data_IF_461683795798
#
_entry.id   IF_461683795798
#
_cell.length_a   1.000
_cell.length_b   1.000
_cell.length_c   1.000
_cell.angle_alpha   90.00
_cell.angle_beta   90.00
_cell.angle_gamma   90.00
#
_symmetry.space_group_name_H-M   'P 1'
#
loop_
_entity.id
_entity.type
_entity.pdbx_description
1 polymer ?
#
# COMPACT_ATOMS: atom_id res chain seq x y z
N UNK A 1 -27.07 -18.35 -37.67
CA UNK A 1 -25.77 -18.59 -36.72
C UNK A 1 -25.52 -17.52 -36.41
N UNK A 2 -26.62 -16.80 -35.66
CA UNK A 2 -25.81 -15.08 -36.03
C UNK A 2 -25.64 -14.80 -34.54
N UNK A 3 -25.64 -15.00 -33.76
CA UNK A 3 -25.22 -14.50 -32.06
C UNK A 3 -23.76 -14.93 -32.21
N UNK A 4 -23.30 -16.06 -33.11
CA UNK A 4 -21.91 -15.95 -33.57
C UNK A 4 -20.94 -14.53 -33.94
N UNK A 5 -21.39 -13.41 -34.71
CA UNK A 5 -21.59 -12.61 -35.33
C UNK A 5 -21.52 -11.50 -34.09
N UNK A 6 -22.22 -11.50 -33.05
CA UNK A 6 -22.03 -10.57 -31.88
C UNK A 6 -20.83 -11.52 -31.04
N UNK A 7 -20.72 -12.54 -30.61
CA UNK A 7 -20.08 -13.11 -29.39
C UNK A 7 -18.55 -12.90 -30.10
N UNK A 8 -18.11 -13.19 -31.21
CA UNK A 8 -16.32 -13.07 -31.97
C UNK A 8 -16.15 -11.51 -31.60
N UNK A 9 -16.70 -10.69 -31.81
CA UNK A 9 -15.85 -8.95 -31.53
C UNK A 9 -16.05 -8.66 -30.00
N UNK A 10 -16.78 -9.47 -29.49
CA UNK A 10 -17.50 -8.95 -28.36
C UNK A 10 -16.20 -9.74 -27.52
N UNK A 11 -15.66 -10.58 -27.64
CA UNK A 11 -14.87 -11.58 -27.26
C UNK A 11 -13.54 -10.94 -27.39
N UNK A 12 -13.30 -10.23 -28.88
CA UNK A 12 -12.38 -9.74 -29.24
C UNK A 12 -11.84 -8.29 -28.40
N UNK A 13 -13.36 -7.57 -28.15
CA UNK A 13 -12.80 -5.97 -27.21
C UNK A 13 -12.39 -6.76 -25.71
N UNK A 14 -13.19 -8.13 -25.17
CA UNK A 14 -12.97 -8.28 -24.14
C UNK A 14 -11.47 -8.97 -23.60
N UNK A 15 -10.97 -9.48 -25.20
CA UNK A 15 -9.44 -10.07 -24.55
C UNK A 15 -8.33 -8.03 -24.92
N UNK A 16 -8.96 -7.55 -25.59
CA UNK A 16 -8.19 -6.09 -25.96
C UNK A 16 -8.11 -5.59 -24.65
N UNK A 17 -9.44 -5.55 -23.61
CA UNK A 17 -9.53 -4.80 -22.87
C UNK A 17 -8.09 -5.54 -21.45
N UNK A 18 -8.44 -6.84 -21.10
CA UNK A 18 -7.59 -7.51 -20.20
C UNK A 18 -6.40 -7.38 -20.77
N UNK A 19 -5.38 -7.55 -22.18
CA UNK A 19 -4.10 -7.41 -22.26
C UNK A 19 -3.59 -5.83 -22.25
N UNK A 20 -4.38 -5.02 -22.59
CA UNK A 20 -4.69 -3.34 -21.87
C UNK A 20 -4.35 -2.79 -20.70
N UNK A 21 -5.61 -3.81 -19.88
CA UNK A 21 -5.05 -3.29 -18.25
C UNK A 21 -3.99 -4.32 -17.47
N UNK A 22 -3.87 -5.64 -18.40
CA UNK A 22 -2.55 -6.07 -17.73
C UNK A 22 -1.32 -5.39 -18.06
N UNK A 23 -1.20 -5.16 -19.03
CA UNK A 23 0.10 -3.65 -19.58
C UNK A 23 -0.01 -2.79 -19.17
N UNK A 24 -0.84 -2.14 -18.62
CA UNK A 24 -1.13 -1.00 -17.94
C UNK A 24 -0.52 -1.65 -16.53
N UNK A 25 -0.89 -2.56 -16.21
CA UNK A 25 -0.16 -2.88 -14.49
C UNK A 25 1.03 -3.09 -14.65
N UNK A 26 1.73 -3.44 -15.39
CA UNK A 26 3.11 -3.94 -15.51
C UNK A 26 3.75 -2.48 -15.70
N UNK A 27 3.05 -1.86 -16.33
CA UNK A 27 3.89 -0.50 -16.47
C UNK A 27 3.48 0.43 -15.17
N UNK A 28 2.69 0.09 -14.56
CA UNK A 28 2.55 0.88 -13.35
C UNK A 28 3.42 0.66 -11.69
N UNK A 29 4.08 -0.51 -12.65
CA UNK A 29 5.48 -0.60 -10.72
C UNK A 29 5.28 -1.27 -10.29
N UNK A 30 3.64 -1.80 -10.19
CA UNK A 30 3.02 -2.33 -9.06
C UNK A 30 3.08 -3.96 -8.58
N UNK A 31 4.51 -4.57 -9.25
CA UNK A 31 5.24 -5.72 -9.80
C UNK A 31 6.67 -6.03 -9.11
N UNK A 32 7.43 -3.98 -8.65
CA UNK A 32 8.35 -3.84 -8.18
C UNK A 32 8.61 -3.70 -6.64
N UNK A 33 7.06 -3.91 -5.58
CA UNK A 33 6.84 -4.05 -4.55
C UNK A 33 6.55 -5.38 -3.86
N UNK A 34 7.24 -6.86 -4.27
CA UNK A 34 7.15 -8.29 -4.34
C UNK A 34 7.73 -8.29 -3.16
N UNK A 35 8.60 -7.50 -2.37
CA UNK A 35 9.28 -7.45 -1.44
C UNK A 35 9.00 -7.16 -0.02
N UNK A 36 8.42 -5.92 0.36
CA UNK A 36 8.40 -5.80 1.07
C UNK A 36 6.87 -5.87 2.22
N UNK A 37 6.24 -6.62 2.08
CA UNK A 37 5.49 -7.27 2.57
C UNK A 37 5.79 -8.52 3.04
N UNK A 38 6.92 -9.32 2.89
CA UNK A 38 8.10 -10.27 3.43
C UNK A 38 9.00 -9.73 4.31
N UNK A 39 9.52 -8.46 3.90
CA UNK A 39 10.17 -7.87 5.26
C UNK A 39 9.82 -7.17 5.97
N UNK A 40 8.25 -6.63 6.21
CA UNK A 40 8.05 -6.41 7.31
C UNK A 40 7.28 -7.45 8.41
N UNK A 41 7.06 -8.87 7.71
CA UNK A 41 7.33 -9.32 9.23
C UNK A 41 8.47 -10.53 9.75
N UNK A 42 9.74 -9.89 9.02
CA UNK A 42 11.16 -10.20 9.65
C UNK A 42 11.29 -9.11 10.14
N UNK A 43 10.83 -7.58 10.60
CA UNK A 43 11.26 -6.45 10.89
C UNK A 43 10.49 -5.86 12.04
N UNK A 44 8.88 -6.22 12.13
CA UNK A 44 7.91 -5.97 12.76
C UNK A 44 7.83 -6.23 14.21
N UNK A 45 9.00 -7.31 14.80
CA UNK A 45 9.21 -7.86 15.84
C UNK A 45 10.50 -6.80 16.70
N UNK A 46 10.90 -5.93 15.77
CA UNK A 46 12.06 -5.00 16.30
C UNK A 46 11.31 -3.34 16.48
N UNK A 47 10.30 -2.78 16.33
CA UNK A 47 9.99 -1.71 16.55
C UNK A 47 9.34 -1.70 17.81
N UNK A 48 10.02 -0.65 18.49
CA UNK A 48 9.89 -0.62 20.11
C UNK A 48 8.16 0.65 19.88
N UNK A 49 7.74 -0.31 19.79
CA UNK A 49 6.10 0.32 20.11
C UNK A 49 5.66 1.32 21.38
N UNK A 50 6.81 1.73 22.66
CA UNK A 50 7.01 2.02 23.64
C UNK A 50 6.45 3.86 23.40
N UNK A 51 5.41 4.71 23.30
CA UNK A 51 5.42 6.01 22.91
C UNK A 51 6.13 6.54 24.22
N UNK A 52 7.70 6.82 24.23
CA UNK A 52 7.67 7.35 25.71
C UNK A 52 6.70 8.61 25.98
N UNK A 53 6.66 8.75 27.26
CA UNK A 53 5.77 9.41 27.73
C UNK A 53 6.36 11.12 27.79
N UNK A 54 5.96 11.92 27.00
CA UNK A 54 6.86 13.20 26.44
C UNK A 54 7.36 13.89 28.27
N UNK A 55 8.83 13.70 28.99
CA UNK A 55 8.83 14.07 30.27
C UNK A 55 8.04 15.57 30.35
N UNK A 56 7.39 16.26 30.82
CA UNK A 56 7.20 17.12 30.95
C UNK A 56 8.03 18.04 31.84
N UNK A 57 8.96 19.07 31.01
CA UNK A 57 9.42 19.94 31.87
C UNK A 57 8.89 21.40 32.70
N UNK A 58 8.62 21.13 33.47
CA UNK A 58 7.67 22.02 34.26
C UNK A 58 7.75 22.80 35.22
N UNK A 59 8.43 24.25 34.24
CA UNK A 59 9.52 25.24 34.90
C UNK A 59 8.52 26.21 35.87
N UNK A 60 8.06 25.97 36.90
CA UNK A 60 7.33 26.56 37.71
C UNK A 60 7.65 26.59 38.71
N UNK A 61 8.86 26.28 39.57
CA UNK A 61 8.98 25.85 41.29
C UNK A 61 9.27 27.67 41.06
N UNK A 62 9.22 28.35 40.90
CA UNK A 62 9.66 29.81 40.67
C UNK A 62 8.43 30.62 42.15
N UNK A 63 8.42 29.47 42.80
CA UNK A 63 8.38 30.37 44.08
C UNK A 63 8.71 29.54 45.60
N UNK A 64 9.64 29.66 46.51
CA UNK A 64 9.54 29.62 47.86
C UNK A 64 10.95 30.30 48.03
N UNK A 65 11.07 31.49 48.76
CA UNK A 65 11.62 32.80 49.40
C UNK A 65 10.66 33.22 50.27
N UNK A 66 10.29 31.86 51.17
CA UNK A 66 9.13 31.71 52.35
C UNK A 66 9.75 31.99 53.46
#
# INVERSE_FOLDING_TARGET
MDILYLLIPLGMVFLALVIGAFLWAVKSGQYEDMEGPAHRILMDDDDPMIPRPERREQPDDLKRED
#
